data_IF_686347168592
#
_entry.id   IF_686347168592
#
_cell.length_a   1.000
_cell.length_b   1.000
_cell.length_c   1.000
_cell.angle_alpha   90.00
_cell.angle_beta   90.00
_cell.angle_gamma   90.00
#
_symmetry.space_group_name_H-M   'P 1'
#
loop_
_entity.id
_entity.type
_entity.pdbx_description
1 polymer ?
#
# COMPACT_ATOMS: atom_id res chain seq x y z
N UNK A 1 51.31 -3.44 56.34
CA UNK A 1 49.79 -2.78 55.68
C UNK A 1 49.80 -3.42 54.56
N UNK A 2 48.89 -4.25 54.08
CA UNK A 2 49.10 -4.91 52.42
C UNK A 2 47.83 -4.30 52.01
N UNK A 3 47.83 -3.16 51.25
CA UNK A 3 46.74 -2.52 50.19
C UNK A 3 46.14 -3.52 49.30
N UNK A 4 45.19 -4.61 49.37
CA UNK A 4 44.70 -5.02 48.21
C UNK A 4 43.82 -3.90 47.69
N UNK A 5 44.20 -3.85 46.33
CA UNK A 5 43.44 -3.17 45.38
C UNK A 5 42.32 -3.76 44.86
N UNK A 6 41.00 -3.92 44.90
CA UNK A 6 39.67 -4.55 44.40
C UNK A 6 39.51 -3.93 43.42
N UNK A 7 40.01 -4.60 42.06
CA UNK A 7 39.59 -3.57 40.81
C UNK A 7 37.97 -4.26 40.69
N UNK A 8 36.66 -3.47 40.91
CA UNK A 8 35.90 -4.11 40.19
C UNK A 8 35.48 -3.48 39.20
N UNK A 9 35.70 -4.71 38.22
CA UNK A 9 35.11 -4.80 36.91
C UNK A 9 33.80 -4.40 37.03
N UNK A 10 33.36 -3.73 36.14
CA UNK A 10 31.96 -3.32 36.20
C UNK A 10 31.78 -4.17 34.55
N UNK A 11 31.08 -4.83 34.68
CA UNK A 11 30.35 -5.56 32.99
C UNK A 11 29.13 -4.88 32.84
N UNK A 12 29.38 -3.64 31.87
CA UNK A 12 28.42 -2.80 31.23
C UNK A 12 27.56 -4.20 30.31
N UNK A 13 26.61 -4.97 30.56
CA UNK A 13 25.96 -5.63 29.74
C UNK A 13 25.23 -4.52 28.84
N UNK A 14 25.50 -4.27 27.96
CA UNK A 14 24.71 -3.77 26.80
C UNK A 14 24.26 -4.47 26.10
N UNK A 15 22.63 -4.08 26.50
CA UNK A 15 21.47 -4.97 26.53
C UNK A 15 21.16 -4.33 24.75
N UNK A 16 21.46 -4.93 24.00
CA UNK A 16 21.28 -4.44 22.43
C UNK A 16 19.85 -4.80 22.51
N UNK A 17 18.71 -3.87 22.98
CA UNK A 17 17.27 -3.64 22.25
C UNK A 17 16.79 -3.86 21.10
N UNK A 18 17.55 -4.59 20.65
CA UNK A 18 16.70 -4.89 18.83
C UNK A 18 15.42 -4.38 18.93
N UNK A 19 15.17 -3.41 18.45
CA UNK A 19 13.68 -2.42 18.34
C UNK A 19 12.63 -3.29 16.90
N UNK A 20 11.99 -3.62 17.90
CA UNK A 20 11.53 -4.95 16.86
C UNK A 20 10.59 -3.87 15.69
N UNK A 21 10.67 -4.55 14.51
CA UNK A 21 10.25 -3.38 14.01
C UNK A 21 8.93 -3.61 13.34
N UNK A 22 7.88 -2.27 13.72
CA UNK A 22 6.62 -2.41 13.86
C UNK A 22 5.63 -3.48 12.68
N UNK A 23 5.03 -3.64 12.44
CA UNK A 23 4.32 -4.56 11.34
C UNK A 23 4.27 -3.84 10.04
N UNK A 24 3.74 -2.34 9.91
CA UNK A 24 3.85 -1.58 8.97
C UNK A 24 5.30 -1.19 8.13
N UNK A 25 6.35 -1.36 9.31
CA UNK A 25 7.79 -0.61 8.61
C UNK A 25 8.08 -1.92 7.97
N UNK A 26 7.97 -3.35 8.44
CA UNK A 26 8.08 -4.40 7.92
C UNK A 26 7.41 -4.59 6.33
N UNK A 27 6.44 -4.29 6.52
CA UNK A 27 5.56 -4.24 5.12
C UNK A 27 5.69 -3.19 4.20
N UNK A 28 6.04 -2.32 4.51
CA UNK A 28 6.47 -0.70 3.99
C UNK A 28 7.95 -0.97 3.00
N UNK A 29 8.60 -2.15 3.74
CA UNK A 29 10.22 -2.30 3.19
C UNK A 29 9.36 -3.30 2.14
N UNK A 30 8.74 -4.36 2.58
CA UNK A 30 8.76 -6.12 1.37
C UNK A 30 8.01 -4.92 0.19
N UNK A 31 7.19 -3.65 0.37
CA UNK A 31 6.74 -3.43 -0.49
C UNK A 31 7.60 -2.31 -1.60
N UNK A 32 8.53 -1.71 -0.38
CA UNK A 32 9.80 -1.12 -1.49
C UNK A 32 10.69 -2.08 -2.63
N UNK A 33 11.15 -3.55 -1.97
CA UNK A 33 11.72 -4.42 -2.87
C UNK A 33 10.79 -4.42 -4.23
N UNK A 34 9.57 -4.02 -4.46
CA UNK A 34 8.89 -3.62 -5.37
C UNK A 34 9.23 -3.14 -6.48
N UNK A 35 9.98 -1.74 -6.03
CA UNK A 35 10.26 -0.76 -6.78
C UNK A 35 10.93 -0.78 -8.24
N UNK A 36 10.18 -0.26 -9.43
CA UNK A 36 10.18 -0.39 -10.47
C UNK A 36 9.65 -1.54 -11.39
N UNK A 37 8.93 -2.29 -10.60
CA UNK A 37 8.36 -3.33 -11.12
C UNK A 37 7.17 -3.28 -11.61
N UNK A 38 6.60 -4.00 -12.50
CA UNK A 38 5.04 -4.15 -12.80
C UNK A 38 4.46 -5.08 -12.87
N UNK A 39 3.20 -5.71 -12.58
CA UNK A 39 2.80 -7.11 -12.28
C UNK A 39 1.99 -6.77 -13.10
N UNK A 40 1.41 -8.10 -13.69
CA UNK A 40 0.06 -8.11 -14.33
C UNK A 40 -1.32 -8.72 -13.15
N UNK A 41 -2.24 -8.39 -13.20
CA UNK A 41 -3.13 -8.88 -11.92
C UNK A 41 -4.87 -9.28 -12.66
N UNK A 42 -5.07 -10.04 -11.95
CA UNK A 42 -6.99 -10.19 -12.29
C UNK A 42 -7.71 -10.21 -11.07
N UNK A 43 -8.94 -10.22 -11.22
CA UNK A 43 -10.41 -9.82 -10.55
C UNK A 43 -10.47 -11.59 -9.76
N UNK A 44 -9.77 -11.65 -8.70
CA UNK A 44 -10.45 -12.82 -8.29
C UNK A 44 -11.90 -12.50 -7.19
N UNK A 45 -12.30 -11.65 -6.67
CA UNK A 45 -13.33 -11.30 -5.98
C UNK A 45 -14.81 -9.68 -6.38
N UNK A 46 -15.51 -9.96 -6.72
CA UNK A 46 -16.62 -9.19 -7.31
C UNK A 46 -17.49 -9.66 -7.83
N UNK A 47 -18.56 -8.11 -8.22
CA UNK A 47 -19.78 -8.90 -9.38
C UNK A 47 -19.47 -9.11 -10.58
N UNK A 48 -19.99 -9.76 -11.49
CA UNK A 48 -19.59 -9.94 -12.72
C UNK A 48 -19.58 -8.80 -13.67
N UNK A 49 -20.37 -7.86 -13.56
CA UNK A 49 -20.34 -6.83 -14.29
C UNK A 49 -19.18 -5.53 -14.20
N UNK A 50 -18.60 -5.80 -13.12
CA UNK A 50 -17.28 -5.68 -12.58
C UNK A 50 -16.64 -4.87 -13.67
N UNK A 51 -16.69 -3.62 -13.76
CA UNK A 51 -15.68 -3.02 -14.87
C UNK A 51 -14.36 -3.06 -15.28
N UNK A 52 -13.69 -3.99 -13.95
CA UNK A 52 -12.28 -4.25 -14.51
C UNK A 52 -12.53 -5.57 -14.82
N UNK A 53 -13.31 -6.51 -14.90
CA UNK A 53 -12.99 -7.90 -15.42
C UNK A 53 -13.32 -7.71 -16.94
N UNK A 54 -12.42 -8.62 -17.55
CA UNK A 54 -12.01 -9.21 -18.60
C UNK A 54 -11.53 -7.97 -19.32
N UNK A 55 -10.57 -6.73 -18.58
CA UNK A 55 -9.47 -5.97 -19.21
C UNK A 55 -8.42 -6.54 -18.74
N UNK A 56 -7.46 -6.21 -19.15
CA UNK A 56 -5.83 -6.24 -18.56
C UNK A 56 -5.36 -5.02 -17.67
N UNK A 57 -5.13 -5.85 -16.62
CA UNK A 57 -4.82 -5.13 -15.40
C UNK A 57 -3.37 -5.21 -15.11
N UNK A 58 -2.89 -3.76 -15.27
CA UNK A 58 -1.68 -3.83 -14.59
C UNK A 58 -1.07 -2.66 -13.41
N UNK A 59 -0.39 -3.21 -12.37
CA UNK A 59 -0.18 -2.88 -11.00
C UNK A 59 1.70 -2.44 -11.39
N UNK A 60 2.35 -1.04 -11.47
CA UNK A 60 3.58 -0.69 -11.13
C UNK A 60 3.73 -0.23 -10.19
N UNK A 61 4.77 -0.37 -8.99
CA UNK A 61 5.33 0.17 -7.83
C UNK A 61 6.39 1.11 -8.65
N UNK A 62 5.72 2.16 -9.12
CA UNK A 62 6.89 3.36 -9.98
C UNK A 62 7.64 4.11 -9.29
N UNK A 63 7.30 4.92 -7.81
CA UNK A 63 8.49 5.65 -7.39
C UNK A 63 8.20 5.31 -5.48
N UNK A 64 9.41 5.15 -5.12
CA UNK A 64 9.14 4.63 -3.48
C UNK A 64 10.40 5.62 -3.02
N UNK A 65 9.99 6.80 -2.40
CA UNK A 65 10.37 7.83 -1.78
C UNK A 65 10.65 7.19 0.01
N UNK A 66 10.94 7.88 0.77
CA UNK A 66 11.75 7.63 1.93
C UNK A 66 10.09 7.11 2.35
N UNK A 67 8.88 8.17 2.49
CA UNK A 67 7.80 8.31 3.22
C UNK A 67 6.59 7.89 2.06
N UNK A 68 6.46 8.07 0.69
CA UNK A 68 5.90 7.63 0.03
C UNK A 68 5.76 6.38 -1.45
N UNK A 69 5.23 5.82 -1.98
CA UNK A 69 5.52 4.78 -2.72
C UNK A 69 3.95 5.22 -3.57
N UNK A 70 4.19 5.49 -4.52
CA UNK A 70 3.00 5.45 -6.16
C UNK A 70 2.89 4.05 -6.63
N UNK A 71 1.96 3.66 -7.07
CA UNK A 71 1.60 2.38 -7.59
C UNK A 71 0.70 2.60 -8.63
N UNK A 72 0.80 3.06 -9.90
CA UNK A 72 -0.15 3.10 -10.50
C UNK A 72 -1.03 1.89 -10.98
N UNK A 73 -2.16 1.96 -11.25
CA UNK A 73 -3.17 1.06 -11.75
C UNK A 73 -3.68 1.04 -12.99
N UNK A 74 -2.97 0.93 -14.20
CA UNK A 74 -3.39 0.61 -15.51
C UNK A 74 -4.75 -0.54 -15.82
N UNK A 75 -5.69 -0.26 -16.17
CA UNK A 75 -6.58 -0.50 -16.78
C UNK A 75 -6.95 -0.67 -18.17
N UNK A 76 -6.77 -1.71 -19.10
CA UNK A 76 -6.46 -1.59 -20.99
C UNK A 76 -5.86 0.19 -20.63
N UNK A 77 -6.38 1.03 -21.61
CA UNK A 77 -6.13 2.42 -22.30
C UNK A 77 -5.63 3.30 -20.80
N UNK A 78 -6.67 2.88 -19.72
CA UNK A 78 -6.74 3.80 -18.91
C UNK A 78 -5.84 3.64 -17.90
N UNK A 79 -5.40 5.17 -17.68
CA UNK A 79 -4.18 5.36 -17.26
C UNK A 79 -4.21 6.32 -15.93
N UNK A 80 -5.63 6.59 -15.40
CA UNK A 80 -5.82 7.62 -14.08
C UNK A 80 -6.07 7.27 -13.29
N UNK A 81 -5.49 6.24 -12.76
CA UNK A 81 -5.56 5.35 -11.52
C UNK A 81 -3.75 5.27 -10.62
N UNK A 82 -4.15 5.88 -9.36
CA UNK A 82 -2.53 5.72 -8.69
C UNK A 82 -3.04 5.67 -7.11
N UNK A 83 -2.84 4.31 -6.72
CA UNK A 83 -2.57 4.31 -5.35
C UNK A 83 -1.49 4.38 -4.73
N UNK A 84 -1.56 5.66 -3.64
CA UNK A 84 -0.70 6.52 -3.45
C UNK A 84 -0.68 6.05 -1.82
N UNK A 85 0.12 5.86 -1.21
CA UNK A 85 1.05 5.07 -0.08
C UNK A 85 1.96 5.73 0.77
N UNK A 86 1.92 6.56 2.47
CA UNK A 86 2.53 7.15 2.88
C UNK A 86 2.88 6.65 4.15
N UNK A 87 3.87 6.29 4.53
CA UNK A 87 4.12 5.55 6.13
C UNK A 87 4.55 6.99 6.72
N UNK A 88 4.14 6.95 8.22
CA UNK A 88 4.30 7.94 8.86
C UNK A 88 4.07 7.21 10.55
N UNK A 89 4.85 7.83 11.27
CA UNK A 89 4.54 7.19 12.79
C UNK A 89 3.87 5.50 13.03
N UNK A 90 4.66 4.49 12.29
CA UNK A 90 4.14 2.93 12.11
C UNK A 90 2.66 3.09 11.49
N UNK A 91 2.01 3.98 11.09
CA UNK A 91 0.94 3.59 10.05
C UNK A 91 1.34 3.79 8.60
N UNK A 92 0.44 3.39 7.51
CA UNK A 92 0.34 3.67 6.11
C UNK A 92 -0.51 4.23 5.87
N UNK A 93 -1.10 5.43 5.17
CA UNK A 93 -1.75 6.17 4.62
C UNK A 93 -2.38 5.29 3.08
N UNK A 94 -3.40 4.73 2.92
CA UNK A 94 -3.65 4.90 1.19
C UNK A 94 -4.65 5.94 0.82
N UNK A 95 -4.19 6.44 -0.34
CA UNK A 95 -5.22 7.42 -1.09
C UNK A 95 -5.31 6.84 -2.39
N UNK A 96 -6.55 7.44 -3.35
CA UNK A 96 -6.56 7.38 -4.46
C UNK A 96 -6.76 8.43 -5.38
N UNK A 97 -5.48 8.36 -6.04
CA UNK A 97 -5.41 9.75 -6.73
C UNK A 97 -5.51 9.31 -8.05
N UNK A 98 -7.03 9.80 -8.64
CA UNK A 98 -7.65 9.89 -9.88
C UNK A 98 -6.94 11.08 -10.53
N UNK A 99 -6.36 11.01 -12.28
CA UNK A 99 -6.68 12.20 -12.92
C UNK A 99 -6.95 12.06 -14.37
N UNK A 100 -7.42 13.24 -14.79
CA UNK A 100 -7.73 13.14 -16.38
C UNK A 100 -6.41 13.13 -17.16
N UNK A 101 -6.82 12.76 -18.77
CA UNK A 101 -5.31 12.89 -19.57
C UNK A 101 -4.92 14.01 -19.82
N UNK A 102 -5.08 15.08 -19.89
CA UNK A 102 -4.25 16.45 -18.87
C UNK A 102 -3.44 16.35 -18.22
N UNK A 103 -3.37 15.33 -17.13
CA UNK A 103 -3.10 15.58 -15.98
C UNK A 103 -3.58 15.98 -14.72
N UNK A 104 -4.78 16.83 -14.82
CA UNK A 104 -5.04 17.52 -13.79
C UNK A 104 -5.85 16.13 -12.76
N UNK A 105 -6.09 16.86 -11.37
CA UNK A 105 -7.13 16.03 -10.55
C UNK A 105 -8.25 15.73 -11.10
N UNK A 106 -9.23 14.45 -10.61
CA UNK A 106 -10.26 14.46 -10.49
C UNK A 106 -11.33 14.66 -9.99
N UNK A 107 -12.42 15.43 -10.19
CA UNK A 107 -13.51 15.50 -8.95
C UNK A 107 -13.45 14.64 -7.80
N UNK A 108 -13.43 13.41 -7.84
CA UNK A 108 -13.45 12.53 -6.82
C UNK A 108 -11.88 11.82 -6.79
N UNK A 109 -10.76 12.35 -6.54
CA UNK A 109 -10.05 11.71 -6.33
C UNK A 109 -9.65 11.75 -4.48
N UNK A 110 -8.17 11.38 -4.24
CA UNK A 110 -7.49 11.57 -2.97
C UNK A 110 -8.62 10.55 -1.79
N UNK A 111 -9.50 10.35 -2.21
CA UNK A 111 -9.88 9.22 -1.18
C UNK A 111 -9.37 7.85 -0.60
N UNK A 112 -9.68 7.49 0.85
CA UNK A 112 -8.81 6.30 1.23
C UNK A 112 -9.39 6.02 2.96
N UNK A 113 -7.83 5.76 3.37
CA UNK A 113 -7.28 5.74 4.85
C UNK A 113 -6.37 5.17 5.15
N UNK A 114 -6.42 5.21 6.48
CA UNK A 114 -5.14 5.36 7.34
C UNK A 114 -5.17 3.82 8.30
N UNK A 115 -3.93 3.15 8.47
CA UNK A 115 -4.54 1.94 9.18
C UNK A 115 -4.34 2.65 10.80
N UNK A 116 -5.19 1.47 11.22
CA UNK A 116 -5.65 1.97 12.43
C UNK A 116 -5.06 1.12 13.50
N UNK A 117 -4.07 0.23 13.46
CA UNK A 117 -2.85 -0.26 13.86
C UNK A 117 -1.48 -0.54 13.38
N UNK A 118 -0.64 -1.10 13.74
CA UNK A 118 0.53 -1.15 12.60
C UNK A 118 0.49 -2.28 11.71
N UNK A 119 -0.60 -3.28 11.42
CA UNK A 119 -0.94 -4.11 10.53
C UNK A 119 0.06 -5.55 11.06
N UNK A 120 -0.07 -6.21 9.99
CA UNK A 120 1.22 -7.05 10.08
C UNK A 120 2.30 -6.93 8.74
N UNK A 121 3.25 -8.06 9.05
CA UNK A 121 4.26 -7.62 7.98
C UNK A 121 3.85 -7.76 6.21
N UNK A 122 2.88 -8.27 6.66
CA UNK A 122 2.02 -8.74 5.25
C UNK A 122 0.80 -7.74 5.14
N UNK A 123 -0.15 -7.65 5.87
CA UNK A 123 -1.37 -7.36 5.78
C UNK A 123 -1.63 -5.94 6.82
N UNK A 124 -2.47 -4.99 5.91
CA UNK A 124 -2.38 -3.72 6.15
C UNK A 124 -4.28 -3.14 5.96
N UNK A 125 -4.79 -2.56 6.59
CA UNK A 125 -6.00 -2.56 6.35
C UNK A 125 -6.39 -0.72 6.67
N UNK A 126 -7.24 -0.31 6.02
CA UNK A 126 -7.44 1.01 5.56
C UNK A 126 -9.05 1.25 5.93
N UNK A 127 -9.62 1.53 7.20
CA UNK A 127 -11.24 2.22 6.79
C UNK A 127 -11.14 3.33 6.73
N UNK A 128 -12.29 3.53 5.97
CA UNK A 128 -12.72 5.03 5.19
C UNK A 128 -12.17 6.24 6.01
N UNK A 129 -11.23 7.05 5.95
CA UNK A 129 -10.84 8.31 6.03
C UNK A 129 -12.53 9.44 6.59
N UNK A 130 -12.30 10.71 7.12
CA UNK A 130 -13.68 12.14 7.06
C UNK A 130 -13.86 12.48 5.65
N UNK A 131 -12.33 12.92 5.04
CA UNK A 131 -12.25 13.38 3.67
C UNK A 131 -13.24 11.89 2.35
N UNK A 132 -12.79 10.85 2.76
CA UNK A 132 -13.44 9.99 1.92
C UNK A 132 -15.28 9.64 2.34
N UNK A 133 -15.33 10.20 3.77
CA UNK A 133 -17.30 10.31 3.68
C UNK A 133 -17.39 11.21 3.29
N UNK A 134 -16.79 12.66 3.50
CA UNK A 134 -17.70 13.66 3.13
C UNK A 134 -17.37 13.99 1.38
N UNK A 135 -16.42 13.10 0.53
CA UNK A 135 -16.37 13.53 -0.66
C UNK A 135 -17.15 12.03 -1.27
N UNK A 136 -17.50 10.96 -0.86
CA UNK A 136 -18.08 9.77 -1.02
C UNK A 136 -18.83 9.08 0.33
N UNK A 137 -20.01 9.34 0.18
CA UNK A 137 -21.25 9.18 1.36
C UNK A 137 -21.17 7.90 1.44
N UNK A 138 -21.74 6.96 0.45
CA UNK A 138 -21.85 6.08 0.41
C UNK A 138 -20.69 5.09 0.23
N UNK A 139 -19.96 5.70 0.23
CA UNK A 139 -18.25 4.70 0.80
C UNK A 139 -17.58 4.56 2.27
N UNK A 140 -18.40 5.60 2.72
CA UNK A 140 -17.78 5.95 4.46
C UNK A 140 -18.23 4.37 5.11
N UNK A 141 -18.61 3.29 4.74
CA UNK A 141 -18.40 2.05 5.56
C UNK A 141 -17.87 0.89 4.42
N UNK A 142 -16.56 1.87 3.47
CA UNK A 142 -15.73 0.96 2.99
C UNK A 142 -14.44 0.81 3.42
N UNK A 143 -13.93 -0.52 3.65
CA UNK A 143 -12.37 -0.87 4.46
C UNK A 143 -11.77 -1.48 3.53
N UNK A 144 -10.63 -0.76 2.82
CA UNK A 144 -9.49 -1.05 1.76
C UNK A 144 -9.04 -2.15 2.84
N UNK A 145 -8.11 -2.94 1.85
CA UNK A 145 -6.60 -3.70 2.66
C UNK A 145 -5.98 -4.31 1.64
N UNK A 146 -4.53 -3.73 1.74
CA UNK A 146 -4.16 -4.74 0.32
C UNK A 146 -2.69 -5.75 1.63
N UNK A 147 -2.92 -7.06 0.58
CA UNK A 147 -2.10 -8.21 1.07
C UNK A 147 -0.42 -8.00 0.33
N UNK A 148 0.45 -8.64 1.07
CA UNK A 148 1.59 -8.36 0.62
C UNK A 148 2.12 -9.83 1.06
N UNK A 149 2.58 -10.81 0.09
CA UNK A 149 3.40 -11.54 0.22
C UNK A 149 4.50 -12.21 -0.47
N UNK A 150 5.67 -13.08 -0.40
CA UNK A 150 6.36 -13.41 -1.13
C UNK A 150 6.16 -13.65 -2.89
N UNK A 151 4.83 -13.64 -3.31
CA UNK A 151 4.20 -14.17 -4.71
C UNK A 151 3.11 -13.69 -5.10
N UNK A 152 2.45 -12.66 -4.35
CA UNK A 152 1.84 -12.14 -4.53
C UNK A 152 1.35 -10.99 -3.83
N UNK A 153 0.60 -9.54 -4.51
CA UNK A 153 -0.21 -8.59 -4.09
C UNK A 153 -1.38 -8.56 -4.26
N UNK A 154 -2.47 -8.30 -3.58
CA UNK A 154 -3.64 -8.17 -3.48
C UNK A 154 -4.13 -6.79 -3.03
N UNK A 155 -4.81 -5.70 -3.83
CA UNK A 155 -5.79 -5.23 -3.38
C UNK A 155 -7.49 -5.23 -3.07
N UNK A 156 -7.72 -5.13 -1.87
CA UNK A 156 -9.48 -4.94 -1.96
C UNK A 156 -9.94 -3.81 -1.30
N UNK A 157 -11.09 -4.44 -1.65
CA UNK A 157 -11.98 -3.32 -0.97
C UNK A 157 -12.93 -4.43 -0.56
N UNK A 158 -14.46 -4.15 0.74
CA UNK A 158 -15.08 -4.56 1.65
C UNK A 158 -15.94 -3.00 1.90
N UNK A 159 -17.09 -3.33 1.79
CA UNK A 159 -18.39 -2.17 2.28
C UNK A 159 -18.78 -3.01 2.88
N UNK A 160 -18.62 -2.30 4.56
CA UNK A 160 -19.26 -2.75 5.51
C UNK A 160 -20.71 -2.76 5.96
N UNK A 161 -21.81 -4.04 5.93
CA UNK A 161 -23.38 -3.74 5.67
C UNK A 161 -23.80 -4.12 4.53
N UNK A 162 -22.86 -4.68 3.47
CA UNK A 162 -23.65 -4.89 1.96
C UNK A 162 -23.05 -6.16 1.57
N UNK A 163 -23.06 -6.85 0.48
CA UNK A 163 -22.13 -7.88 0.12
C UNK A 163 -21.35 -7.13 -0.85
N UNK A 164 -21.04 -5.93 -1.39
CA UNK A 164 -19.71 -5.28 -1.95
C UNK A 164 -18.70 -5.75 -1.40
N UNK A 165 -17.98 -6.59 -2.45
CA UNK A 165 -16.63 -7.10 -2.03
C UNK A 165 -16.16 -7.06 -3.37
N UNK A 166 -14.31 -6.77 -3.58
CA UNK A 166 -13.94 -6.13 -5.11
C UNK A 166 -11.94 -6.71 -4.34
N UNK A 167 -11.76 -7.71 -5.11
CA UNK A 167 -10.50 -8.07 -4.78
C UNK A 167 -9.20 -8.11 -6.29
N UNK A 168 -8.44 -7.44 -6.23
CA UNK A 168 -7.38 -7.38 -7.47
C UNK A 168 -6.41 -8.09 -7.22
N UNK A 169 -5.75 -9.01 -7.55
CA UNK A 169 -4.30 -9.92 -7.83
C UNK A 169 -3.36 -10.00 -8.66
N UNK A 170 -2.36 -9.56 -8.12
CA UNK A 170 -1.35 -9.85 -9.35
C UNK A 170 -0.50 -10.72 -8.72
N UNK A 171 0.47 -11.45 -9.43
CA UNK A 171 1.53 -12.18 -9.48
C UNK A 171 2.48 -11.66 -9.39
N UNK A 172 3.24 -11.50 -8.32
CA UNK A 172 5.17 -11.10 -8.08
C UNK A 172 5.89 -12.07 -8.42
N UNK A 173 5.65 -13.15 -8.93
CA UNK A 173 6.48 -13.64 -9.32
C UNK A 173 6.76 -13.63 -11.44
N UNK A 174 6.03 -12.92 -11.69
CA UNK A 174 6.57 -12.44 -13.23
C UNK A 174 5.79 -11.19 -13.23
N UNK A 175 7.23 -10.71 -13.55
CA UNK A 175 7.33 -9.40 -14.08
C UNK A 175 7.10 -9.18 -15.66
N UNK A 176 5.96 -8.36 -15.83
CA UNK A 176 5.68 -7.32 -17.22
C UNK A 176 6.10 -6.16 -17.61
N UNK A 177 6.22 -6.18 -18.92
CA UNK A 177 6.67 -4.74 -19.61
C UNK A 177 5.91 -3.70 -18.82
N UNK A 178 6.84 -2.18 -18.03
CA UNK A 178 6.50 -1.35 -17.65
C UNK A 178 5.41 -0.62 -19.03
N UNK A 179 4.40 -0.31 -18.34
CA UNK A 179 3.55 1.09 -19.17
C UNK A 179 3.83 1.96 -19.23
N UNK A 180 3.73 3.05 -20.33
CA UNK A 180 3.97 4.61 -20.05
C UNK A 180 3.58 5.21 -18.83
N UNK A 181 3.97 6.31 -18.49
CA UNK A 181 4.02 7.34 -17.09
C UNK A 181 1.85 6.91 -17.05
N UNK A 182 1.86 6.88 -16.00
CA UNK A 182 0.22 7.41 -15.48
C UNK A 182 -0.26 8.68 -16.05
N UNK A 183 -1.44 9.31 -15.77
CA UNK A 183 -1.45 10.18 -16.73
C UNK A 183 -1.15 11.58 -15.40
N UNK A 184 -0.59 12.37 -15.65
CA UNK A 184 -0.09 13.47 -14.99
C UNK A 184 0.87 13.36 -14.05
N UNK A 185 1.63 12.89 -14.18
CA UNK A 185 3.44 12.00 -14.24
C UNK A 185 4.33 12.03 -15.34
N UNK A 186 5.30 12.91 -15.06
CA UNK A 186 5.97 12.86 -16.46
C UNK A 186 7.54 11.54 -16.05
N UNK A 187 7.64 11.08 -14.93
CA UNK A 187 8.66 10.56 -14.68
C UNK A 187 8.39 9.38 -13.63
#
# INVERSE_FOLDING_TARGET
MKKTLVLCTILFSIFAFSQEKSGAKQFWKNLQQQCGKSFEGQVTEGTDNDAFRNKKLVMHVRNCDKNTIRIPFFVADDKSRTWVLTYKNDRIELKHDHRHEDGSEDKITQYGGTTTNSGSSTLQFFPADQKTCDLLPNSAANVWWITLDETSFTYNLRRIGSDRLFTVKFDLTKTVPTPSAPWGWKD
#
